data_IF_309539634716
#
_entry.id   IF_309539634716
#
_cell.length_a   1.000
_cell.length_b   1.000
_cell.length_c   1.000
_cell.angle_alpha   90.00
_cell.angle_beta   90.00
_cell.angle_gamma   90.00
#
_symmetry.space_group_name_H-M   'P 1'
#
loop_
_entity.id
_entity.type
_entity.pdbx_description
1 polymer ?
#
# COMPACT_ATOMS: atom_id res chain seq x y z
N UNK A 1 -27.33 -5.55 -44.50
CA UNK A 1 -26.63 -6.34 -43.21
C UNK A 1 -26.34 -5.53 -42.45
N UNK A 2 -26.75 -5.18 -41.42
CA UNK A 2 -25.98 -4.23 -40.75
C UNK A 2 -26.57 -4.87 -38.59
N UNK A 3 -25.82 -5.33 -38.56
CA UNK A 3 -25.53 -5.67 -37.43
C UNK A 3 -25.44 -4.67 -36.20
N UNK A 4 -26.57 -3.75 -35.92
CA UNK A 4 -26.21 -2.60 -35.00
C UNK A 4 -25.89 -3.78 -33.67
N UNK A 5 -24.67 -3.77 -33.37
CA UNK A 5 -24.07 -4.24 -32.24
C UNK A 5 -25.02 -3.28 -30.83
N UNK A 6 -25.42 -4.01 -30.06
CA UNK A 6 -25.04 -4.13 -28.71
C UNK A 6 -24.17 -3.78 -27.60
N UNK A 7 -23.41 -2.59 -27.43
CA UNK A 7 -22.26 -2.98 -26.49
C UNK A 7 -23.21 -1.83 -25.15
N UNK A 8 -23.66 -2.69 -24.23
CA UNK A 8 -23.65 -2.10 -23.10
C UNK A 8 -22.78 -1.70 -22.77
N UNK A 9 -22.73 -0.65 -21.37
CA UNK A 9 -21.59 -0.55 -20.70
C UNK A 9 -21.45 -1.05 -19.44
N UNK A 10 -20.54 -1.83 -19.67
CA UNK A 10 -19.89 -2.31 -18.47
C UNK A 10 -19.26 -1.66 -17.37
N UNK A 11 -20.24 -1.47 -16.04
CA UNK A 11 -19.85 -0.01 -14.95
C UNK A 11 -18.54 -0.78 -14.55
N UNK A 12 -17.45 -0.31 -15.17
CA UNK A 12 -16.26 -0.50 -14.58
C UNK A 12 -16.17 -0.04 -12.84
N UNK A 13 -16.21 -0.90 -11.97
CA UNK A 13 -16.08 -0.62 -10.61
C UNK A 13 -14.84 -0.12 -10.17
N UNK A 14 -14.33 0.52 -9.36
CA UNK A 14 -13.03 1.42 -9.22
C UNK A 14 -12.60 1.15 -8.15
N UNK A 15 -12.51 -0.26 -7.80
CA UNK A 15 -12.25 -0.71 -6.31
C UNK A 15 -10.65 0.12 -6.20
N UNK A 16 -10.21 1.09 -4.99
CA UNK A 16 -9.58 1.93 -4.45
C UNK A 16 -8.79 0.80 -4.37
N UNK A 17 -7.66 1.19 -4.90
CA UNK A 17 -5.94 0.44 -4.62
C UNK A 17 -5.68 0.89 -3.54
N UNK A 18 -5.52 0.23 -2.03
CA UNK A 18 -5.26 -0.27 -1.13
C UNK A 18 -3.72 0.79 -1.14
N UNK A 19 -3.71 1.70 -0.31
CA UNK A 19 -1.97 2.61 -0.30
C UNK A 19 -1.02 2.10 0.32
N UNK A 20 0.04 1.64 0.15
CA UNK A 20 1.03 0.65 1.01
C UNK A 20 2.40 1.66 0.60
N UNK A 21 2.93 1.34 2.08
CA UNK A 21 4.49 1.76 1.72
C UNK A 21 5.06 0.14 1.99
N UNK A 22 6.74 -0.01 1.00
CA UNK A 22 7.67 -0.53 1.13
C UNK A 22 8.72 -0.51 2.47
N UNK A 23 8.86 -1.42 2.89
CA UNK A 23 9.93 -1.28 3.69
C UNK A 23 11.02 -2.15 3.68
N UNK A 24 12.36 -1.96 3.63
CA UNK A 24 13.10 -2.67 3.57
C UNK A 24 13.74 -3.13 5.36
N UNK A 25 13.26 -3.99 5.57
CA UNK A 25 13.58 -4.68 6.95
C UNK A 25 15.21 -4.85 7.20
N UNK A 26 15.89 -4.16 7.63
CA UNK A 26 17.46 -3.98 7.63
C UNK A 26 17.79 -5.37 8.90
N UNK A 27 17.02 -5.53 10.18
CA UNK A 27 17.35 -6.38 10.98
C UNK A 27 17.51 -7.80 10.76
N UNK A 28 16.72 -8.07 9.16
CA UNK A 28 16.60 -9.46 8.72
C UNK A 28 16.59 -9.29 6.87
N UNK A 29 17.22 -8.42 6.59
CA UNK A 29 17.50 -8.05 5.22
C UNK A 29 16.09 -8.56 4.54
N UNK A 30 14.87 -8.25 4.70
CA UNK A 30 14.05 -8.50 3.79
C UNK A 30 13.28 -7.44 3.56
N UNK A 31 12.61 -7.51 2.26
CA UNK A 31 11.81 -6.47 1.83
C UNK A 31 10.06 -6.88 2.01
N UNK A 32 9.22 -6.31 2.79
CA UNK A 32 7.40 -6.18 3.02
C UNK A 32 6.96 -4.95 2.72
N UNK A 33 5.76 -4.76 2.35
CA UNK A 33 4.43 -4.01 2.49
C UNK A 33 3.90 -3.98 3.68
N UNK A 34 3.66 -2.61 4.14
CA UNK A 34 2.81 -2.06 5.34
C UNK A 34 1.67 -1.69 4.63
N UNK A 35 0.55 -1.91 5.11
CA UNK A 35 -0.78 -0.54 4.76
C UNK A 35 -1.35 -0.11 5.54
N UNK A 36 -2.26 1.05 5.10
CA UNK A 36 -2.62 2.14 5.91
C UNK A 36 -3.93 1.27 6.27
N UNK A 37 -4.29 1.04 7.69
CA UNK A 37 -5.69 0.49 8.26
C UNK A 37 -6.33 1.56 8.98
N UNK A 38 -6.38 2.52 8.98
CA UNK A 38 -6.63 3.58 9.77
C UNK A 38 -6.57 5.40 9.27
N UNK A 39 -5.72 5.39 7.88
CA UNK A 39 -5.72 6.54 7.53
C UNK A 39 -4.66 7.93 8.25
N UNK A 40 -4.05 7.32 9.38
CA UNK A 40 -3.77 8.23 10.32
C UNK A 40 -2.14 7.46 10.29
N UNK A 41 -1.71 6.36 10.11
CA UNK A 41 -0.45 5.59 10.47
C UNK A 41 -0.74 4.49 9.40
N UNK A 42 0.83 3.80 8.97
CA UNK A 42 1.19 2.43 8.78
C UNK A 42 1.59 1.73 9.72
N UNK A 43 1.30 0.94 9.82
CA UNK A 43 1.45 -0.51 10.86
C UNK A 43 1.87 -1.86 10.18
N UNK A 44 2.94 -2.58 10.78
CA UNK A 44 3.32 -3.38 10.30
C UNK A 44 4.41 -4.31 11.10
N UNK A 45 5.19 -5.30 10.43
CA UNK A 45 5.81 -5.65 11.35
C UNK A 45 7.16 -6.48 10.53
N UNK A 46 8.54 -6.84 10.81
CA UNK A 46 9.30 -8.02 10.13
C UNK A 46 8.85 -9.09 9.70
N UNK A 47 8.65 -9.49 8.68
CA UNK A 47 7.81 -11.17 8.43
C UNK A 47 9.09 -11.93 9.36
N UNK A 48 10.22 -11.79 9.69
CA UNK A 48 11.05 -12.73 10.30
C UNK A 48 10.88 -13.13 11.61
N UNK A 49 11.29 -11.61 12.00
CA UNK A 49 11.79 -11.29 13.58
C UNK A 49 10.72 -10.54 14.65
N UNK A 50 9.15 -10.42 13.59
CA UNK A 50 8.04 -9.58 14.03
C UNK A 50 8.50 -8.12 14.67
N UNK A 51 9.45 -7.70 14.42
CA UNK A 51 9.79 -6.67 15.01
C UNK A 51 8.89 -5.29 15.07
N UNK A 52 7.61 -5.22 15.28
CA UNK A 52 6.74 -3.84 14.77
C UNK A 52 7.77 -2.60 14.17
N UNK A 53 6.53 -1.91 13.54
CA UNK A 53 7.24 -0.23 13.24
C UNK A 53 5.19 0.05 13.33
N UNK A 54 5.71 1.87 13.22
CA UNK A 54 4.63 2.57 12.83
C UNK A 54 5.12 3.76 12.10
N UNK A 55 4.57 3.99 11.49
CA UNK A 55 4.81 5.39 10.64
C UNK A 55 3.69 6.46 10.41
N UNK A 56 3.91 7.14 10.99
CA UNK A 56 2.85 8.51 10.96
C UNK A 56 2.32 9.43 9.57
N UNK A 57 1.62 9.62 9.34
CA UNK A 57 1.02 10.86 8.31
C UNK A 57 0.48 12.58 8.79
N UNK A 58 1.54 13.04 8.39
CA UNK A 58 1.24 14.19 8.96
C UNK A 58 1.70 15.16 8.36
N UNK A 59 1.74 16.86 8.64
CA UNK A 59 2.38 17.71 8.14
C UNK A 59 4.04 17.78 8.47
N UNK A 60 4.49 18.07 7.11
CA UNK A 60 6.17 18.09 7.39
C UNK A 60 6.78 16.25 7.46
N UNK A 61 5.91 15.61 6.80
CA UNK A 61 6.30 13.80 6.51
C UNK A 61 6.92 14.18 4.92
N UNK A 62 7.53 13.40 4.32
CA UNK A 62 7.82 13.02 3.42
C UNK A 62 6.77 11.98 2.23
N UNK A 63 6.78 12.74 0.78
CA UNK A 63 6.23 12.17 0.22
C UNK A 63 6.92 10.67 -0.67
N UNK A 64 7.49 10.33 -0.09
CA UNK A 64 8.50 8.49 -0.52
C UNK A 64 7.35 7.74 -0.01
N UNK A 65 7.66 6.37 -0.73
CA UNK A 65 6.79 4.94 -0.44
C UNK A 65 7.69 4.00 -0.09
N UNK A 66 9.14 4.11 0.27
CA UNK A 66 9.97 3.54 0.24
C UNK A 66 11.39 3.76 1.48
N UNK A 67 10.84 3.07 2.27
CA UNK A 67 11.52 3.27 4.16
C UNK A 67 12.53 1.86 4.21
N UNK A 68 13.78 2.50 5.06
CA UNK A 68 14.30 1.32 5.92
C UNK A 68 14.11 1.47 7.34
N UNK A 69 13.81 0.03 7.69
CA UNK A 69 13.76 -0.30 9.12
C UNK A 69 14.78 -1.05 9.75
N UNK A 70 15.48 -0.49 10.86
CA UNK A 70 16.77 -0.97 11.28
C UNK A 70 16.26 -1.42 12.62
#
# INVERSE_FOLDING_TARGET
MDILGNVSPVAVSSRKRKKFLGIFFACCNVYGRIYNHSGKQYEGECPRCLRGLTIKVGSGGVNDRFFVAS
#
